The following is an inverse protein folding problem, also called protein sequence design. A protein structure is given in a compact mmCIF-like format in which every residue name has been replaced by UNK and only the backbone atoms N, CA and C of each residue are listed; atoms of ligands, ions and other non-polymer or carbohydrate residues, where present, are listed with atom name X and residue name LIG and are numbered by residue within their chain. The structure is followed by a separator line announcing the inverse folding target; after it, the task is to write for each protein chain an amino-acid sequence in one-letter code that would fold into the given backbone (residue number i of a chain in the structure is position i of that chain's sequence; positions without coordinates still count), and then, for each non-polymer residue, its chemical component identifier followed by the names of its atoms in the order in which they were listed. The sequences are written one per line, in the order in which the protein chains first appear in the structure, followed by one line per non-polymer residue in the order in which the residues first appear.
data_IF_331776989624
#
_entry.id   IF_331776989624
#
_cell.length_a   1.000
_cell.length_b   1.000
_cell.length_c   1.000
_cell.angle_alpha   90.00
_cell.angle_beta   90.00
_cell.angle_gamma   90.00
#
_symmetry.space_group_name_H-M   'P 1'
#
loop_
_entity.id
_entity.type
_entity.pdbx_description
1 polymer ?
#
# COMPACT_ATOMS: atom_id res chain seq x y z
N UNK A 1 27.83 67.73 76.79
CA UNK A 1 26.23 67.67 76.13
C UNK A 1 26.00 67.78 74.85
N UNK A 2 25.75 66.26 74.57
CA UNK A 2 24.68 66.38 73.11
C UNK A 2 25.23 67.08 71.72
N UNK A 3 25.87 66.54 70.78
CA UNK A 3 25.08 65.71 69.90
C UNK A 3 24.93 66.04 68.18
N UNK A 4 24.93 64.71 67.27
CA UNK A 4 24.29 64.97 66.07
C UNK A 4 24.49 66.02 65.05
N UNK A 5 24.59 65.31 63.64
CA UNK A 5 25.01 64.40 63.32
C UNK A 5 25.07 64.81 61.36
N UNK A 6 25.85 63.79 60.71
CA UNK A 6 26.50 64.05 59.42
C UNK A 6 25.05 64.17 58.30
N UNK A 7 25.25 64.59 57.10
CA UNK A 7 24.37 63.40 56.11
C UNK A 7 25.26 64.05 54.92
N UNK A 8 26.34 63.08 54.84
CA UNK A 8 26.91 63.26 53.01
C UNK A 8 26.04 62.72 51.78
N UNK A 9 25.93 63.57 50.83
CA UNK A 9 25.24 62.61 49.43
C UNK A 9 26.34 62.00 48.54
N UNK A 10 25.64 60.75 48.75
CA UNK A 10 26.17 59.46 47.60
C UNK A 10 25.61 59.38 46.41
N UNK A 11 26.19 59.28 45.39
CA UNK A 11 25.79 59.05 44.23
C UNK A 11 25.83 57.39 43.76
N UNK A 12 24.37 57.21 44.03
CA UNK A 12 24.36 55.44 43.25
C UNK A 12 24.38 55.54 41.71
N UNK A 13 24.99 54.47 41.25
CA UNK A 13 25.10 54.63 39.90
C UNK A 13 24.31 53.79 38.88
N UNK A 14 23.87 53.70 38.32
CA UNK A 14 22.66 52.99 37.51
C UNK A 14 23.23 51.37 36.45
N UNK A 15 23.21 50.62 37.35
CA UNK A 15 23.55 49.07 36.73
C UNK A 15 22.49 48.69 36.60
N UNK A 16 22.55 48.61 34.73
CA UNK A 16 21.81 48.43 33.33
C UNK A 16 21.83 46.88 33.88
N UNK A 17 21.11 45.93 34.53
CA UNK A 17 20.64 44.33 34.40
C UNK A 17 20.00 44.08 32.98
N UNK A 18 20.68 43.55 31.93
CA UNK A 18 20.44 42.58 30.75
C UNK A 18 19.54 41.41 31.23
N UNK A 19 18.13 41.56 31.26
CA UNK A 19 17.53 40.39 31.74
C UNK A 19 17.71 39.32 30.42
N UNK A 20 18.35 38.63 30.26
CA UNK A 20 18.42 36.79 29.09
C UNK A 20 16.63 36.40 30.12
N UNK A 21 16.03 36.84 28.43
CA UNK A 21 14.90 35.88 28.50
C UNK A 21 14.92 34.91 28.16
N UNK A 22 15.36 33.82 28.87
CA UNK A 22 15.09 32.20 28.69
C UNK A 22 13.90 31.77 28.26
N UNK A 23 13.79 31.98 26.91
CA UNK A 23 12.48 30.89 26.13
C UNK A 23 12.90 29.86 26.82
N UNK A 24 11.68 29.29 27.76
CA UNK A 24 11.09 27.76 27.89
C UNK A 24 11.09 26.84 26.29
N UNK A 25 12.36 26.29 25.52
CA UNK A 25 11.90 24.76 24.82
C UNK A 25 11.47 24.83 25.59
N UNK A 26 9.91 24.81 24.49
CA UNK A 26 8.85 23.92 25.33
C UNK A 26 9.17 22.33 25.10
N UNK A 27 9.68 21.18 25.77
CA UNK A 27 9.93 20.21 25.87
C UNK A 27 8.75 19.29 25.22
N UNK A 28 8.68 18.85 24.38
CA UNK A 28 7.71 18.24 23.44
C UNK A 28 7.34 16.92 24.42
N UNK A 29 6.16 17.11 25.46
CA UNK A 29 6.21 15.62 26.03
C UNK A 29 5.70 15.01 24.88
N UNK A 30 6.05 13.77 25.65
CA UNK A 30 5.92 12.43 25.01
C UNK A 30 4.54 11.84 25.03
N UNK A 31 3.30 13.05 24.17
CA UNK A 31 2.32 12.82 23.53
C UNK A 31 2.30 11.58 22.65
N UNK A 32 1.76 10.58 22.96
CA UNK A 32 1.59 9.87 21.35
C UNK A 32 -0.57 9.83 21.55
N UNK A 33 -0.98 9.87 20.20
CA UNK A 33 -2.27 9.96 19.73
C UNK A 33 -2.75 8.54 20.00
N UNK A 34 -3.81 8.33 20.22
CA UNK A 34 -4.84 7.34 18.92
C UNK A 34 -5.33 7.61 17.35
N UNK A 35 -4.87 7.05 16.77
CA UNK A 35 -5.62 7.22 15.41
C UNK A 35 -6.68 7.25 15.59
N UNK A 36 -7.50 8.71 14.93
CA UNK A 36 -9.01 9.02 14.89
C UNK A 36 -9.60 7.84 13.84
N UNK A 37 -10.79 7.44 14.73
CA UNK A 37 -11.97 7.13 13.63
C UNK A 37 -12.07 7.58 12.90
N UNK A 38 -12.37 6.80 11.79
CA UNK A 38 -13.16 7.75 10.04
C UNK A 38 -14.13 7.27 9.74
N UNK A 39 -15.48 7.70 9.70
CA UNK A 39 -16.22 7.55 8.73
C UNK A 39 -16.01 7.07 7.67
N UNK A 40 -16.59 5.79 7.09
CA UNK A 40 -16.18 5.25 6.24
C UNK A 40 -16.76 6.10 4.68
N UNK A 41 -17.97 6.35 4.54
CA UNK A 41 -18.45 7.94 4.17
C UNK A 41 -17.43 8.93 3.26
N UNK A 42 -16.63 9.65 4.39
CA UNK A 42 -15.64 10.59 3.93
C UNK A 42 -14.71 9.79 3.68
N UNK A 43 -13.65 9.02 4.00
CA UNK A 43 -12.28 8.04 3.27
C UNK A 43 -12.79 7.81 1.71
N UNK A 44 -13.69 7.47 1.82
CA UNK A 44 -14.39 6.85 0.00
C UNK A 44 -15.36 7.38 -0.12
N UNK A 45 -15.35 9.06 -0.42
CA UNK A 45 -15.45 9.72 -0.92
C UNK A 45 -17.36 9.21 -1.65
N UNK A 46 -18.10 8.79 -0.59
CA UNK A 46 -19.28 8.39 -0.39
C UNK A 46 -19.97 6.87 -1.07
N UNK A 47 -18.24 6.38 -1.28
CA UNK A 47 -18.81 4.81 -1.88
C UNK A 47 -18.40 3.95 -1.19
N UNK A 48 -18.30 4.29 0.14
CA UNK A 48 -19.10 2.94 0.97
C UNK A 48 -19.68 1.92 0.89
N UNK A 49 -21.09 1.85 0.41
CA UNK A 49 -21.79 1.34 0.20
C UNK A 49 -21.86 1.10 -1.78
N UNK A 50 -22.04 -0.12 -2.22
CA UNK A 50 -21.73 -0.75 -3.64
C UNK A 50 -22.30 -1.76 -3.85
N UNK A 51 -22.95 -3.08 -4.89
CA UNK A 51 -23.18 -3.68 -5.23
C UNK A 51 -22.40 -4.66 -4.73
N UNK A 52 -22.84 -5.66 -3.74
CA UNK A 52 -21.95 -6.82 -3.41
C UNK A 52 -21.20 -6.87 -2.11
N UNK A 53 -21.20 -5.31 -1.68
CA UNK A 53 -20.28 -5.02 -0.71
C UNK A 53 -21.27 -3.67 0.37
N UNK A 54 -20.37 -3.63 1.48
CA UNK A 54 -20.79 -2.58 2.46
C UNK A 54 -19.26 -2.25 3.24
N UNK A 55 -18.54 -1.40 3.41
CA UNK A 55 -17.91 -0.78 4.18
C UNK A 55 -18.48 -0.45 5.55
N UNK A 56 -18.03 -1.32 6.92
CA UNK A 56 -18.56 -0.83 7.75
C UNK A 56 -18.18 0.31 8.01
N UNK A 57 -18.45 1.31 9.45
CA UNK A 57 -18.31 1.98 10.42
C UNK A 57 -17.95 1.52 11.90
N UNK A 58 -16.81 2.22 12.62
CA UNK A 58 -15.69 3.20 11.84
C UNK A 58 -14.41 2.66 11.05
N UNK A 59 -14.33 3.20 10.12
CA UNK A 59 -12.49 2.85 10.16
C UNK A 59 -11.97 3.36 10.96
N UNK A 60 -10.68 2.12 11.52
CA UNK A 60 -9.50 2.41 12.30
C UNK A 60 -8.27 2.35 11.62
N UNK A 61 -7.59 2.67 12.18
CA UNK A 61 -5.56 3.00 11.63
C UNK A 61 -4.96 2.25 12.28
N UNK A 62 -3.88 1.71 12.39
CA UNK A 62 -2.69 1.12 13.00
C UNK A 62 -1.43 2.44 13.35
N UNK A 63 -2.00 3.94 12.48
CA UNK A 63 -1.03 5.01 11.87
C UNK A 63 -0.42 5.14 11.28
N UNK A 64 -0.73 3.99 10.17
CA UNK A 64 -0.22 3.92 9.03
C UNK A 64 -1.04 3.28 8.12
N UNK A 65 -1.49 2.56 8.32
CA UNK A 65 -2.70 2.12 7.36
C UNK A 65 -4.00 2.46 7.59
N UNK A 66 -5.04 2.24 6.99
CA UNK A 66 -6.52 1.85 7.43
C UNK A 66 -6.81 0.70 7.48
N UNK A 67 -7.91 0.26 8.48
CA UNK A 67 -8.50 -0.80 8.41
C UNK A 67 -9.93 -1.08 8.62
N UNK A 68 -10.16 -1.35 7.60
CA UNK A 68 -11.74 -1.37 6.67
C UNK A 68 -12.05 -3.26 7.38
N UNK A 69 -13.66 -3.06 7.67
CA UNK A 69 -14.24 -4.16 7.83
C UNK A 69 -15.45 -4.16 6.51
N UNK A 70 -15.12 -5.05 5.95
CA UNK A 70 -15.89 -5.35 4.83
C UNK A 70 -16.87 -6.12 4.27
N UNK A 71 -18.41 -5.80 4.71
CA UNK A 71 -19.65 -6.74 4.73
C UNK A 71 -19.64 -7.61 3.17
N UNK A 72 -19.83 -8.39 2.70
CA UNK A 72 -19.70 -9.30 1.51
C UNK A 72 -21.09 -9.85 1.86
N UNK A 73 -21.65 -10.95 0.97
CA UNK A 73 -22.42 -11.99 0.80
C UNK A 73 -21.66 -13.30 1.83
N UNK A 74 -20.63 -13.42 1.82
CA UNK A 74 -19.82 -14.42 2.25
C UNK A 74 -19.40 -13.95 3.90
N UNK A 75 -19.82 -12.76 4.39
CA UNK A 75 -19.30 -12.80 5.37
C UNK A 75 -18.86 -10.93 5.66
N UNK A 76 -18.12 -10.60 6.99
CA UNK A 76 -17.12 -9.94 6.84
C UNK A 76 -16.22 -9.79 6.82
N UNK A 77 -15.39 -9.39 6.15
CA UNK A 77 -13.88 -9.49 6.14
C UNK A 77 -12.82 -7.96 6.51
N UNK A 78 -11.72 -8.53 7.45
CA UNK A 78 -11.17 -7.20 7.73
C UNK A 78 -9.89 -7.05 6.12
N UNK A 79 -9.96 -6.28 5.93
CA UNK A 79 -8.88 -5.72 4.73
C UNK A 79 -7.96 -4.20 5.72
N UNK A 80 -6.74 -4.87 4.95
CA UNK A 80 -5.90 -3.44 5.54
C UNK A 80 -5.27 -2.99 4.55
N UNK A 81 -5.08 -1.74 4.32
CA UNK A 81 -4.77 -0.76 3.22
C UNK A 81 -5.72 -0.09 2.42
N UNK A 82 -5.67 1.40 2.26
CA UNK A 82 -6.56 1.43 1.31
C UNK A 82 -6.22 1.05 0.05
N UNK A 83 -5.38 0.70 -0.79
CA UNK A 83 -5.07 -0.21 -1.79
C UNK A 83 -5.73 -1.70 -2.37
N UNK A 84 -5.91 -2.38 -0.62
CA UNK A 84 -6.02 -3.40 -0.99
C UNK A 84 -7.71 -3.58 -0.86
N UNK A 85 -8.33 -2.40 0.16
CA UNK A 85 -9.51 -2.50 -0.31
C UNK A 85 -10.18 -2.04 -1.24
N UNK A 86 -9.15 -0.77 -1.84
CA UNK A 86 -9.60 -0.61 -3.84
C UNK A 86 -9.61 -1.54 -4.44
N UNK A 87 -8.58 -2.49 -4.57
CA UNK A 87 -8.74 -3.50 -5.55
C UNK A 87 -9.70 -4.60 -5.15
N UNK A 88 -10.23 -4.95 -3.98
CA UNK A 88 -11.42 -5.57 -3.31
C UNK A 88 -12.52 -4.95 -3.73
N UNK A 89 -12.70 -3.97 -3.40
CA UNK A 89 -13.74 -2.85 -4.30
C UNK A 89 -13.86 -3.05 -5.84
N UNK A 90 -12.87 -3.73 -6.32
CA UNK A 90 -12.38 -3.31 -8.06
C UNK A 90 -13.24 -4.95 -8.28
N UNK A 91 -12.55 -5.54 -7.61
CA UNK A 91 -12.78 -7.52 -7.89
C UNK A 91 -14.49 -7.85 -7.90
N UNK A 92 -15.01 -6.85 -6.73
CA UNK A 92 -16.30 -7.12 -6.38
C UNK A 92 -17.53 -6.49 -7.31
N UNK A 93 -17.08 -5.49 -7.62
CA UNK A 93 -17.89 -4.62 -9.13
C UNK A 93 -17.59 -5.98 -10.35
N UNK A 94 -16.48 -6.49 -10.16
CA UNK A 94 -16.33 -6.78 -11.46
C UNK A 94 -17.26 -8.38 -11.28
N UNK A 95 -17.06 -9.29 -10.50
CA UNK A 95 -17.80 -10.73 -10.24
C UNK A 95 -19.63 -10.44 -10.13
N UNK A 96 -20.12 -9.53 -9.60
CA UNK A 96 -21.35 -8.66 -9.64
C UNK A 96 -21.58 -8.85 -11.36
N UNK A 97 -20.87 -7.64 -12.05
CA UNK A 97 -21.06 -7.44 -13.56
C UNK A 97 -21.13 -8.69 -14.35
N UNK A 98 -20.09 -9.72 -13.67
CA UNK A 98 -20.30 -11.50 -14.56
C UNK A 98 -21.51 -12.19 -14.52
N UNK A 99 -21.89 -11.72 -12.97
CA UNK A 99 -22.62 -12.66 -12.67
C UNK A 99 -24.05 -12.09 -13.41
N UNK A 100 -24.32 -10.17 -13.44
CA UNK A 100 -25.50 -10.36 -14.03
C UNK A 100 -25.59 -10.66 -15.93
N UNK A 101 -24.72 -11.02 -16.52
CA UNK A 101 -24.26 -11.48 -18.06
C UNK A 101 -25.38 -12.97 -17.87
N UNK A 102 -25.27 -13.70 -17.15
CA UNK A 102 -26.49 -15.13 -16.76
C UNK A 102 -27.70 -14.66 -17.20
N UNK A 103 -28.93 -13.71 -16.65
CA UNK A 103 -29.45 -12.63 -15.90
C UNK A 103 -30.46 -11.85 -17.13
N UNK A 104 -30.04 -12.18 -18.04
CA UNK A 104 -30.64 -11.26 -19.56
C UNK A 104 -32.31 -10.94 -19.17
N UNK A 105 -32.48 -10.92 -18.17
CA UNK A 105 -34.29 -10.38 -17.59
C UNK A 105 -33.99 -9.95 -16.32
N UNK A 106 -33.53 -10.29 -15.42
CA UNK A 106 -33.40 -9.94 -13.83
C UNK A 106 -32.73 -9.16 -13.14
N UNK A 107 -31.14 -8.75 -14.44
CA UNK A 107 -30.69 -7.86 -13.71
C UNK A 107 -31.10 -6.49 -13.78
N UNK A 108 -31.54 -5.96 -14.39
CA UNK A 108 -32.54 -4.04 -14.36
C UNK A 108 -33.36 -4.33 -12.79
N UNK A 109 -34.41 -5.38 -12.78
CA UNK A 109 -35.16 -5.65 -11.66
C UNK A 109 -34.21 -6.26 -10.52
N UNK A 110 -33.25 -6.54 -10.33
CA UNK A 110 -32.46 -7.11 -9.15
C UNK A 110 -31.34 -5.61 -8.87
N UNK A 111 -30.76 -4.99 -9.89
CA UNK A 111 -30.00 -3.74 -9.41
C UNK A 111 -31.32 -2.20 -8.74
N UNK A 112 -32.46 -2.82 -8.98
CA UNK A 112 -33.45 -1.70 -8.42
C UNK A 112 -33.93 -2.19 -7.20
N UNK A 113 -34.22 -3.18 -7.01
CA UNK A 113 -33.80 -4.19 -5.63
C UNK A 113 -33.54 -4.58 -4.88
N UNK A 114 -32.14 -4.19 -5.13
CA UNK A 114 -30.97 -4.13 -4.27
C UNK A 114 -30.73 -3.03 -3.71
N UNK A 115 -30.94 -1.92 -4.43
CA UNK A 115 -31.05 -0.30 -4.55
C UNK A 115 -31.89 0.02 -3.70
N UNK A 116 -32.96 -1.19 -2.98
CA UNK A 116 -34.21 -0.44 -2.92
C UNK A 116 -34.57 -1.30 -2.05
N UNK A 117 -33.88 -2.69 -1.24
CA UNK A 117 -33.37 -3.09 -0.25
C UNK A 117 -32.84 -1.79 0.75
N UNK A 118 -33.71 -1.52 2.25
CA UNK A 118 -32.93 -1.02 3.42
C UNK A 118 -32.24 -1.53 4.00
N UNK A 119 -31.35 -1.82 3.80
CA UNK A 119 -29.80 -2.46 4.39
C UNK A 119 -30.60 -2.50 5.82
N UNK A 120 -31.45 -3.32 6.30
CA UNK A 120 -31.74 -3.19 7.85
C UNK A 120 -30.73 -3.58 8.65
N UNK A 121 -30.37 -2.06 9.07
CA UNK A 121 -29.07 -1.72 10.43
C UNK A 121 -29.62 -2.65 11.11
N UNK A 122 -28.69 -3.84 11.53
CA UNK A 122 -28.96 -4.54 12.97
C UNK A 122 -27.85 -3.61 13.66
N UNK A 123 -28.26 -2.68 14.52
CA UNK A 123 -28.08 -2.36 15.54
C UNK A 123 -28.35 -3.15 16.65
N UNK A 124 -27.37 -3.80 17.03
CA UNK A 124 -27.06 -4.78 18.03
C UNK A 124 -25.31 -5.60 17.48
N UNK A 125 -24.32 -5.29 18.05
CA UNK A 125 -24.04 -5.46 19.23
C UNK A 125 -23.03 -4.53 20.05
N UNK A 126 -22.89 -3.71 20.48
CA UNK A 126 -22.09 -2.77 21.63
C UNK A 126 -22.66 -3.59 22.90
N UNK A 127 -22.77 -4.82 22.99
CA UNK A 127 -22.95 -5.55 24.08
C UNK A 127 -21.10 -5.91 24.65
N UNK A 128 -20.52 -4.94 25.72
CA UNK A 128 -19.52 -5.17 26.23
C UNK A 128 -18.37 -5.11 25.76
N UNK A 129 -17.42 -4.28 26.11
CA UNK A 129 -15.92 -4.72 25.78
C UNK A 129 -15.02 -3.68 26.65
N UNK A 130 -15.92 -3.87 28.05
CA UNK A 130 -15.36 -4.03 28.93
C UNK A 130 -14.48 -5.20 29.47
N UNK A 131 -13.27 -5.63 29.15
CA UNK A 131 -12.54 -6.67 29.30
C UNK A 131 -11.55 -6.55 27.64
N UNK A 132 -11.48 -6.23 26.84
CA UNK A 132 -10.71 -6.38 25.79
C UNK A 132 -9.69 -5.17 25.99
N UNK A 133 -9.43 -4.49 26.51
CA UNK A 133 -8.29 -3.57 26.34
C UNK A 133 -6.91 -4.44 26.93
N UNK A 134 -6.73 -5.70 26.54
CA UNK A 134 -5.35 -6.10 26.96
C UNK A 134 -5.14 -7.20 25.33
N UNK A 135 -4.60 -6.15 24.81
CA UNK A 135 -3.53 -6.62 23.42
C UNK A 135 -4.07 -6.98 22.07
N UNK A 136 -4.54 -5.58 21.61
CA UNK A 136 -4.53 -5.46 20.31
C UNK A 136 -2.85 -4.99 20.12
N UNK A 137 -2.15 -6.13 19.92
CA UNK A 137 -1.43 -6.04 18.47
C UNK A 137 -1.67 -5.98 17.58
N UNK A 138 -1.52 -5.37 16.03
CA UNK A 138 -1.72 -5.15 14.94
C UNK A 138 -0.26 -5.88 14.52
N UNK A 139 0.18 -6.66 13.50
CA UNK A 139 0.99 -7.35 13.11
C UNK A 139 2.93 -7.04 13.53
N UNK A 140 2.51 -5.93 13.83
CA UNK A 140 4.48 -5.36 14.20
C UNK A 140 4.98 -5.88 15.60
N UNK A 141 3.94 -5.88 16.46
CA UNK A 141 4.19 -6.44 17.98
C UNK A 141 4.50 -7.80 18.07
N UNK A 142 4.16 -8.89 17.18
CA UNK A 142 4.31 -9.81 17.15
C UNK A 142 5.88 -10.32 16.56
N UNK A 143 6.53 -9.68 16.49
CA UNK A 143 8.01 -9.36 15.58
C UNK A 143 9.10 -9.99 16.81
N UNK A 144 8.36 -9.70 17.86
CA UNK A 144 9.78 -9.91 18.80
C UNK A 144 10.17 -11.30 20.04
N UNK A 145 9.12 -12.37 19.86
CA UNK A 145 8.82 -13.33 20.22
C UNK A 145 8.94 -14.61 20.42
N UNK A 146 9.69 -15.00 18.83
CA UNK A 146 9.77 -15.81 18.51
C UNK A 146 10.51 -16.45 17.37
N UNK A 147 12.48 -16.11 17.86
CA UNK A 147 13.29 -17.11 17.39
C UNK A 147 13.28 -18.57 17.84
N UNK A 148 12.72 -19.80 17.06
CA UNK A 148 13.19 -20.84 17.26
C UNK A 148 12.29 -21.68 16.92
N UNK A 149 12.90 -22.30 16.15
CA UNK A 149 12.98 -23.79 14.75
C UNK A 149 11.42 -23.77 13.66
N UNK A 150 12.53 -24.50 12.48
CA UNK A 150 11.66 -25.37 11.47
C UNK A 150 12.38 -25.12 10.34
N UNK A 151 13.54 -25.78 10.23
CA UNK A 151 14.52 -26.35 9.02
C UNK A 151 14.33 -27.69 8.59
N UNK A 152 12.88 -27.95 8.12
CA UNK A 152 12.98 -28.78 6.78
C UNK A 152 11.93 -28.54 6.26
N UNK A 153 12.08 -29.59 5.10
CA UNK A 153 11.01 -29.47 3.43
C UNK A 153 11.43 -28.20 2.59
N UNK A 154 12.93 -27.94 2.46
CA UNK A 154 13.11 -27.32 0.88
C UNK A 154 13.92 -29.12 0.50
N UNK A 155 13.79 -28.74 -1.17
CA UNK A 155 13.51 -29.76 -1.99
C UNK A 155 12.52 -30.65 -2.58
N UNK A 156 11.74 -30.45 -3.45
CA UNK A 156 11.39 -31.28 -3.99
C UNK A 156 11.40 -30.22 -5.60
N UNK A 157 12.19 -30.79 -6.32
CA UNK A 157 12.22 -29.89 -8.00
C UNK A 157 11.31 -30.41 -8.85
N UNK A 158 10.77 -30.45 -9.72
CA UNK A 158 9.92 -30.37 -10.82
C UNK A 158 9.72 -29.24 -11.62
N UNK A 159 10.31 -29.07 -12.85
CA UNK A 159 10.24 -28.29 -13.53
C UNK A 159 8.99 -28.79 -14.81
N UNK A 160 8.17 -28.67 -15.52
CA UNK A 160 6.77 -29.22 -16.13
C UNK A 160 7.18 -29.62 -17.49
N UNK A 161 6.43 -30.75 -18.36
CA UNK A 161 6.65 -31.12 -20.08
C UNK A 161 6.51 -30.50 -20.85
N UNK A 162 6.55 -30.94 -22.12
CA UNK A 162 5.69 -29.60 -23.22
C UNK A 162 4.44 -29.86 -23.07
N UNK A 163 3.84 -31.31 -23.04
CA UNK A 163 2.29 -31.30 -22.78
C UNK A 163 1.97 -30.60 -21.44
N UNK A 164 2.45 -30.20 -20.49
CA UNK A 164 1.70 -29.60 -19.91
C UNK A 164 2.00 -27.78 -20.05
N UNK A 165 2.97 -27.64 -20.52
CA UNK A 165 3.07 -26.18 -21.59
C UNK A 165 2.04 -25.70 -22.43
N UNK A 166 1.84 -27.08 -23.35
CA UNK A 166 0.54 -26.90 -24.19
C UNK A 166 -0.72 -27.06 -23.34
N UNK A 167 -1.10 -27.49 -21.96
CA UNK A 167 -2.38 -27.34 -21.36
C UNK A 167 -2.28 -25.93 -21.10
N UNK A 168 -1.09 -25.62 -20.54
CA UNK A 168 -1.17 -24.17 -19.86
C UNK A 168 -1.64 -22.98 -21.41
N UNK A 169 -1.09 -23.61 -22.10
CA UNK A 169 -1.71 -22.72 -23.29
C UNK A 169 -2.78 -23.42 -24.13
N UNK A 170 -3.92 -24.21 -23.16
CA UNK A 170 -5.21 -24.37 -23.88
C UNK A 170 -6.14 -22.56 -24.14
N UNK A 171 -7.08 -22.63 -25.03
CA UNK A 171 -7.61 -21.43 -25.59
C UNK A 171 -8.37 -21.05 -24.33
N UNK A 172 -8.70 -21.31 -23.22
CA UNK A 172 -9.71 -21.26 -22.10
C UNK A 172 -8.40 -20.24 -20.85
N UNK A 173 -7.10 -20.73 -20.79
CA UNK A 173 -6.38 -20.54 -19.89
C UNK A 173 -5.95 -18.77 -20.52
N UNK A 174 -5.93 -19.07 -21.94
CA UNK A 174 -5.80 -17.60 -22.50
C UNK A 174 -6.45 -16.37 -22.38
N UNK A 175 -7.80 -17.05 -23.05
CA UNK A 175 -9.41 -16.64 -23.02
C UNK A 175 -9.20 -16.14 -21.16
N UNK A 176 -9.42 -16.57 -20.52
CA UNK A 176 -9.38 -16.37 -19.21
C UNK A 176 -8.33 -15.18 -18.61
N UNK A 177 -7.43 -14.97 -19.03
CA UNK A 177 -6.62 -13.89 -18.73
C UNK A 177 -7.09 -12.35 -19.93
N UNK A 178 -7.23 -13.11 -21.09
CA UNK A 178 -7.88 -11.89 -21.92
C UNK A 178 -9.21 -10.84 -21.49
N UNK A 179 -10.14 -11.62 -20.96
CA UNK A 179 -11.20 -11.75 -20.46
C UNK A 179 -11.08 -11.00 -18.71
N UNK A 180 -10.00 -11.39 -17.95
CA UNK A 180 -9.18 -10.47 -16.93
C UNK A 180 -9.13 -9.25 -16.95
N UNK A 181 -8.20 -8.78 -17.92
CA UNK A 181 -7.57 -7.65 -18.60
C UNK A 181 -8.34 -6.88 -18.95
N UNK A 182 -9.60 -7.70 -19.72
CA UNK A 182 -10.55 -6.85 -20.21
C UNK A 182 -11.04 -5.87 -19.59
N UNK A 183 -11.36 -6.97 -18.50
CA UNK A 183 -12.37 -6.24 -17.02
C UNK A 183 -11.30 -5.51 -16.08
N UNK A 184 -10.24 -5.42 -16.45
CA UNK A 184 -9.10 -4.10 -15.34
C UNK A 184 -8.70 -5.04 -14.44
N UNK A 185 -9.04 -6.41 -14.34
CA UNK A 185 -8.92 -7.37 -12.88
C UNK A 185 -7.65 -8.50 -12.84
N UNK A 186 -6.63 -8.94 -11.84
CA UNK A 186 -5.80 -9.51 -12.37
C UNK A 186 -6.17 -11.09 -12.41
N UNK A 187 -5.89 -11.51 -13.68
CA UNK A 187 -6.43 -13.23 -13.94
C UNK A 187 -5.67 -14.20 -12.55
N UNK A 188 -4.79 -13.74 -11.78
CA UNK A 188 -4.16 -14.24 -10.71
C UNK A 188 -4.88 -13.85 -9.45
N UNK A 189 -5.89 -13.45 -9.49
CA UNK A 189 -6.27 -12.80 -8.51
C UNK A 189 -6.58 -13.92 -7.12
N UNK A 190 -6.30 -13.08 -5.97
CA UNK A 190 -7.35 -14.06 -4.99
C UNK A 190 -7.80 -13.94 -4.56
N UNK A 191 -9.03 -13.03 -4.84
CA UNK A 191 -10.67 -13.41 -4.77
C UNK A 191 -11.29 -14.06 -5.50
N UNK A 192 -11.08 -15.95 -4.30
CA UNK A 192 -11.42 -16.61 -4.86
C UNK A 192 -13.21 -16.63 -6.29
N UNK A 193 -14.34 -16.07 -5.52
CA UNK A 193 -15.60 -15.91 -6.40
C UNK A 193 -15.25 -15.10 -7.42
N UNK A 194 -14.63 -14.28 -7.55
CA UNK A 194 -14.14 -13.58 -9.01
C UNK A 194 -13.27 -14.51 -10.12
N UNK A 195 -12.46 -14.90 -9.28
CA UNK A 195 -10.95 -16.48 -9.78
C UNK A 195 -12.06 -17.22 -10.31
N UNK A 196 -13.02 -18.13 -9.85
CA UNK A 196 -14.05 -19.10 -9.82
C UNK A 196 -14.70 -18.70 -11.37
N UNK A 197 -15.77 -17.35 -10.84
CA UNK A 197 -16.33 -16.48 -12.27
C UNK A 197 -15.49 -16.59 -13.87
N UNK A 198 -14.30 -16.29 -13.76
CA UNK A 198 -13.71 -15.74 -14.47
C UNK A 198 -12.83 -17.37 -15.24
N UNK A 199 -13.12 -18.00 -14.52
CA UNK A 199 -12.94 -19.75 -15.29
C UNK A 199 -14.10 -20.10 -15.72
N UNK A 200 -15.28 -20.32 -15.29
CA UNK A 200 -16.62 -20.36 -15.97
C UNK A 200 -16.85 -19.76 -17.18
N UNK A 201 -16.53 -18.19 -17.26
CA UNK A 201 -16.58 -17.45 -18.20
C UNK A 201 -16.52 -17.44 -19.66
N UNK A 202 -14.20 -17.72 -19.03
CA UNK A 202 -14.01 -18.37 -20.09
C UNK A 202 -13.99 -19.79 -20.72
N UNK A 203 -14.68 -20.50 -20.11
CA UNK A 203 -14.91 -21.89 -20.64
C UNK A 203 -16.25 -21.80 -21.36
N UNK A 204 -16.99 -20.75 -21.35
CA UNK A 204 -18.32 -20.68 -22.32
C UNK A 204 -18.24 -19.49 -23.57
N UNK A 205 -16.91 -19.11 -23.68
CA UNK A 205 -16.54 -18.10 -24.63
C UNK A 205 -15.77 -18.90 -25.62
N UNK A 206 -15.33 -20.01 -25.26
CA UNK A 206 -14.08 -20.87 -26.52
C UNK A 206 -15.36 -22.21 -26.49
N UNK A 207 -16.24 -22.21 -26.57
CA UNK A 207 -17.48 -23.28 -26.75
C UNK A 207 -18.54 -22.37 -28.02
N UNK A 208 -18.35 -21.18 -27.99
CA UNK A 208 -19.72 -20.41 -28.78
C UNK A 208 -19.15 -18.41 -28.83
N UNK A 209 -18.99 -17.93 -30.15
CA UNK A 209 -19.21 -16.50 -30.28
C UNK A 209 -19.50 -15.61 -29.31
N UNK A 210 -18.91 -15.32 -28.22
CA UNK A 210 -18.80 -14.01 -27.46
C UNK A 210 -17.92 -13.05 -27.71
N UNK A 211 -18.33 -11.66 -28.48
CA UNK A 211 -17.04 -11.31 -28.67
C UNK A 211 -16.89 -10.08 -27.60
N UNK A 212 -15.93 -9.75 -27.01
CA UNK A 212 -14.68 -9.16 -26.07
C UNK A 212 -15.59 -8.06 -25.80
N UNK A 213 -16.33 -7.14 -26.83
CA UNK A 213 -17.32 -5.92 -26.94
C UNK A 213 -18.26 -5.73 -26.30
N UNK A 214 -18.80 -6.86 -26.41
CA UNK A 214 -20.27 -6.85 -25.46
C UNK A 214 -20.27 -6.97 -23.83
N UNK A 215 -18.65 -7.25 -23.30
CA UNK A 215 -18.21 -7.69 -21.96
C UNK A 215 -17.68 -5.95 -21.41
N UNK A 216 -16.83 -5.40 -22.47
CA UNK A 216 -16.08 -3.90 -21.76
C UNK A 216 -17.43 -3.17 -22.35
N UNK A 217 -19.07 -3.41 -22.63
CA UNK A 217 -19.42 -2.40 -22.97
C UNK A 217 -20.76 -2.19 -21.53
N UNK A 218 -20.17 -3.20 -20.45
CA UNK A 218 -21.16 -3.11 -19.40
C UNK A 218 -20.65 -2.27 -18.04
N UNK A 219 -19.44 -1.94 -18.52
CA UNK A 219 -18.56 -1.11 -17.14
C UNK A 219 -18.92 0.48 -17.44
N UNK A 220 -19.63 0.89 -16.48
CA UNK A 220 -19.68 2.63 -16.56
C UNK A 220 -18.92 3.30 -16.27
N UNK A 221 -17.97 4.16 -17.08
CA UNK A 221 -17.21 4.63 -17.81
C UNK A 221 -15.65 4.23 -18.39
N UNK A 222 -15.63 3.86 -19.56
CA UNK A 222 -14.78 2.36 -20.46
C UNK A 222 -13.99 3.44 -19.82
N UNK A 223 -12.81 2.22 -19.30
CA UNK A 223 -11.40 2.94 -19.12
C UNK A 223 -10.58 2.38 -20.82
N UNK A 224 -10.59 2.52 -21.66
CA UNK A 224 -9.29 3.23 -22.33
C UNK A 224 -8.39 3.75 -21.48
N UNK A 225 -7.69 3.43 -21.05
CA UNK A 225 -6.40 4.10 -20.47
C UNK A 225 -5.34 4.15 -21.86
N UNK A 226 -5.38 5.27 -22.33
CA UNK A 226 -4.21 5.44 -23.44
C UNK A 226 -2.53 5.91 -22.84
N UNK A 227 -2.29 5.27 -22.48
CA UNK A 227 -0.88 5.31 -21.95
C UNK A 227 -0.11 4.43 -22.83
N UNK A 228 0.65 5.21 -24.05
CA UNK A 228 0.75 3.65 -25.26
C UNK A 228 1.75 3.97 -24.99
N UNK A 229 2.48 2.82 -24.80
CA UNK A 229 3.81 1.77 -25.41
C UNK A 229 4.15 0.75 -24.13
N UNK A 230 4.13 1.20 -22.89
CA UNK A 230 4.11 0.39 -21.55
C UNK A 230 3.32 -0.37 -20.71
N UNK A 231 1.92 0.21 -21.01
CA UNK A 231 0.62 -0.41 -20.55
C UNK A 231 0.66 -1.20 -21.49
N UNK A 232 0.63 -1.37 -23.06
CA UNK A 232 0.06 -2.45 -24.03
C UNK A 232 1.14 -3.61 -23.88
N UNK A 233 2.52 -3.34 -23.31
CA UNK A 233 3.69 -4.30 -23.24
C UNK A 233 3.24 -5.11 -22.11
N UNK A 234 2.71 -4.48 -20.96
CA UNK A 234 2.57 -5.42 -19.94
C UNK A 234 1.27 -6.36 -20.29
N UNK A 235 0.28 -5.56 -20.74
CA UNK A 235 -1.35 -6.50 -20.90
C UNK A 235 -0.87 -7.48 -21.63
N UNK A 236 -0.31 -7.33 -23.03
CA UNK A 236 0.68 -8.47 -23.88
C UNK A 236 1.24 -9.35 -23.42
N UNK A 237 2.47 -9.03 -22.21
CA UNK A 237 3.10 -9.91 -21.57
C UNK A 237 1.83 -10.68 -20.54
N UNK A 238 1.11 -10.61 -19.83
CA UNK A 238 0.32 -11.03 -19.02
C UNK A 238 -0.92 -11.81 -19.68
N UNK A 239 -1.50 -11.56 -21.13
CA UNK A 239 -2.12 -12.20 -21.62
C UNK A 239 -1.67 -13.41 -22.67
N UNK A 240 -0.28 -12.89 -23.56
CA UNK A 240 -0.01 -14.29 -23.88
C UNK A 240 1.08 -14.83 -23.57
N UNK A 241 1.88 -15.10 -21.84
CA UNK A 241 2.39 -15.84 -20.83
C UNK A 241 1.92 -16.59 -20.68
N UNK A 242 1.99 -18.05 -21.11
CA UNK A 242 2.34 -18.79 -19.47
C UNK A 242 2.71 -18.60 -18.42
N UNK A 243 1.90 -19.43 -17.28
CA UNK A 243 2.48 -18.80 -15.82
C UNK A 243 4.26 -19.02 -15.61
N UNK A 244 4.47 -20.18 -16.26
CA UNK A 244 6.09 -20.44 -16.43
C UNK A 244 7.43 -19.32 -17.64
N UNK A 245 6.03 -19.24 -18.45
CA UNK A 245 7.37 -17.94 -19.16
C UNK A 245 6.88 -16.90 -18.57
N UNK A 246 6.11 -16.31 -18.00
CA UNK A 246 5.48 -15.22 -17.16
C UNK A 246 6.37 -15.23 -15.68
N UNK A 247 6.65 -16.15 -15.46
CA UNK A 247 7.79 -16.82 -14.36
C UNK A 247 9.16 -16.01 -14.93
N UNK A 248 9.67 -17.03 -15.49
CA UNK A 248 10.63 -16.51 -16.41
C UNK A 248 11.07 -15.23 -16.65
N UNK A 249 10.06 -14.49 -17.58
CA UNK A 249 10.33 -13.11 -17.73
C UNK A 249 10.34 -12.16 -16.31
N UNK A 250 9.55 -12.07 -15.61
CA UNK A 250 9.69 -11.50 -14.32
C UNK A 250 11.12 -11.66 -13.61
N UNK A 251 11.65 -12.81 -13.66
CA UNK A 251 13.11 -13.17 -13.03
C UNK A 251 14.20 -12.44 -13.89
N UNK A 252 14.00 -12.34 -15.15
CA UNK A 252 14.79 -11.72 -16.23
C UNK A 252 14.62 -10.01 -16.02
N UNK A 253 13.57 -9.70 -15.81
CA UNK A 253 13.13 -8.41 -14.95
C UNK A 253 14.00 -8.02 -13.89
N UNK A 254 14.25 -8.90 -13.10
CA UNK A 254 14.74 -8.34 -11.78
C UNK A 254 16.19 -8.67 -11.74
N UNK A 255 16.33 -9.87 -12.65
CA UNK A 255 18.17 -10.00 -12.95
C UNK A 255 18.62 -8.37 -13.48
N UNK A 256 18.02 -7.82 -14.62
CA UNK A 256 18.39 -6.89 -15.09
C UNK A 256 18.37 -5.33 -14.48
N UNK A 257 17.27 -5.23 -13.24
CA UNK A 257 17.06 -4.62 -12.08
C UNK A 257 18.45 -4.69 -11.44
N UNK A 258 19.40 -5.63 -11.85
CA UNK A 258 20.45 -6.23 -10.47
C UNK A 258 20.25 -6.83 -9.33
N UNK A 259 19.05 -7.52 -9.44
CA UNK A 259 18.68 -8.18 -7.89
C UNK A 259 19.01 -9.23 -8.06
N UNK A 260 19.50 -9.68 -7.29
CA UNK A 260 20.19 -11.18 -6.69
C UNK A 260 19.26 -12.29 -7.00
N UNK A 261 19.80 -13.40 -7.58
CA UNK A 261 19.16 -14.83 -6.97
C UNK A 261 18.45 -15.22 -6.46
N UNK A 262 19.08 -15.22 -5.10
CA UNK A 262 18.48 -15.48 -3.53
C UNK A 262 17.32 -14.40 -3.62
N UNK A 263 16.99 -13.26 -3.76
CA UNK A 263 15.91 -12.38 -3.56
C UNK A 263 14.71 -12.86 -4.47
N UNK A 264 15.42 -12.84 -5.98
CA UNK A 264 14.37 -13.38 -6.91
C UNK A 264 13.86 -14.43 -6.79
N UNK A 265 14.67 -15.49 -6.12
CA UNK A 265 13.56 -17.00 -5.66
C UNK A 265 12.82 -16.78 -4.54
N UNK A 266 12.93 -15.94 -3.29
CA UNK A 266 11.86 -15.32 -2.32
C UNK A 266 10.88 -14.93 -2.70
N UNK A 267 10.94 -13.82 -3.40
CA UNK A 267 9.76 -13.34 -4.18
C UNK A 267 9.16 -14.09 -5.31
N UNK A 268 9.44 -15.18 -6.16
CA UNK A 268 8.89 -15.82 -6.79
C UNK A 268 8.48 -16.97 -5.79
N UNK A 269 8.48 -17.40 -4.69
CA UNK A 269 8.18 -18.79 -4.03
C UNK A 269 7.02 -17.83 -2.90
N UNK A 270 6.87 -16.00 -2.87
CA UNK A 270 6.34 -15.83 -2.14
C UNK A 270 5.05 -15.92 -2.23
N UNK A 271 3.71 -16.50 -1.18
CA UNK A 271 2.64 -16.75 -1.42
C UNK A 271 1.60 -15.72 -1.36
N UNK A 272 2.28 -14.53 -0.97
CA UNK A 272 1.03 -13.44 -0.64
C UNK A 272 0.92 -12.46 -1.82
N UNK A 273 1.80 -12.63 -2.69
CA UNK A 273 1.90 -11.80 -4.45
C UNK A 273 1.07 -13.16 -5.37
N UNK A 274 0.27 -12.32 -5.92
CA UNK A 274 -0.03 -12.98 -7.62
C UNK A 274 1.21 -13.04 -8.87
N UNK A 275 0.86 -13.62 -10.02
CA UNK A 275 1.87 -13.94 -11.10
C UNK A 275 1.75 -12.25 -11.17
N UNK A 276 0.89 -11.75 -11.32
CA UNK A 276 1.19 -10.31 -12.45
C UNK A 276 2.16 -9.24 -11.26
N UNK A 277 1.12 -9.53 -10.00
CA UNK A 277 2.24 -8.56 -9.42
C UNK A 277 3.74 -8.59 -9.00
N UNK A 278 3.97 -9.72 -9.01
CA UNK A 278 5.83 -10.55 -9.27
C UNK A 278 6.35 -9.59 -10.82
N UNK A 279 5.69 -9.76 -11.31
CA UNK A 279 5.87 -9.05 -12.66
C UNK A 279 6.01 -7.27 -12.23
N UNK A 280 4.66 -7.12 -11.84
CA UNK A 280 4.32 -5.45 -12.15
C UNK A 280 5.75 -5.04 -11.66
N UNK A 281 6.42 -5.84 -10.33
CA UNK A 281 7.53 -5.17 -9.41
C UNK A 281 8.37 -5.57 -10.09
N UNK A 282 8.83 -6.44 -10.98
CA UNK A 282 9.67 -6.60 -11.95
C UNK A 282 10.34 -5.46 -12.79
N UNK A 283 8.97 -5.33 -13.05
CA UNK A 283 9.14 -4.59 -14.47
C UNK A 283 9.69 -2.52 -14.07
N UNK A 284 8.55 -2.55 -12.95
CA UNK A 284 9.16 -1.00 -12.21
C UNK A 284 10.40 -0.92 -12.04
N UNK A 285 11.07 -1.94 -11.20
CA UNK A 285 12.05 -1.87 -10.86
C UNK A 285 13.63 -1.64 -12.19
N UNK A 286 13.03 -2.75 -12.86
CA UNK A 286 13.92 -2.62 -14.25
C UNK A 286 13.76 -1.12 -15.23
N UNK A 287 12.98 -0.43 -14.65
CA UNK A 287 12.44 0.95 -15.55
C UNK A 287 13.65 1.98 -14.14
N UNK A 288 14.26 1.79 -13.16
CA UNK A 288 15.13 2.36 -12.77
C UNK A 288 16.64 2.38 -13.07
N UNK A 289 17.30 2.08 -14.33
CA UNK A 289 17.99 1.42 -14.69
C UNK A 289 19.22 2.00 -13.74
N UNK A 290 19.43 3.67 -13.70
CA UNK A 290 20.39 4.26 -12.96
C UNK A 290 20.22 4.34 -11.80
N UNK A 291 19.62 3.61 -10.72
CA UNK A 291 19.54 3.69 -9.46
C UNK A 291 20.12 2.47 -8.53
N UNK A 292 21.44 2.60 -7.63
CA UNK A 292 21.94 2.14 -7.13
C UNK A 292 21.34 1.18 -5.80
N UNK A 293 21.24 0.16 -5.73
CA UNK A 293 21.05 -0.81 -4.82
C UNK A 293 19.31 -0.44 -4.49
N UNK A 294 18.86 -0.90 -5.47
CA UNK A 294 17.42 -1.85 -5.51
C UNK A 294 17.06 -2.95 -5.24
N UNK A 295 18.27 -3.51 -4.68
CA UNK A 295 18.52 -4.95 -3.89
C UNK A 295 17.21 -4.55 -2.46
N UNK A 296 17.96 -3.36 -2.04
CA UNK A 296 17.19 -3.03 -0.29
C UNK A 296 15.79 -2.92 -0.36
N UNK A 297 15.19 -2.60 -1.63
CA UNK A 297 13.73 -2.36 -1.98
C UNK A 297 13.29 -4.13 -2.07
N UNK A 298 14.03 -4.88 -3.16
CA UNK A 298 13.65 -5.88 -3.35
C UNK A 298 13.26 -6.95 -2.06
N UNK A 299 14.16 -6.50 -1.41
CA UNK A 299 14.72 -7.88 0.27
C UNK A 299 13.39 -7.60 0.79
N UNK A 300 13.07 -6.33 0.99
CA UNK A 300 12.02 -6.18 1.55
C UNK A 300 10.71 -6.44 1.32
N UNK A 301 9.93 -6.52 -0.33
CA UNK A 301 9.05 -7.43 -1.01
C UNK A 301 9.08 -8.73 -0.89
N UNK A 302 10.30 -9.33 -1.08
CA UNK A 302 11.00 -10.68 -0.65
C UNK A 302 10.37 -10.95 0.48
N UNK A 303 10.68 -10.24 1.96
CA UNK A 303 10.61 -10.70 3.14
C UNK A 303 8.66 -10.26 3.89
N UNK A 304 7.59 -9.65 3.20
CA UNK A 304 6.56 -9.79 3.28
C UNK A 304 6.02 -11.15 3.43
N UNK A 305 5.18 -11.14 4.67
CA UNK A 305 4.63 -12.10 5.81
C UNK A 305 3.18 -11.90 5.40
N UNK A 306 2.44 -10.94 5.04
CA UNK A 306 1.29 -11.33 4.73
C UNK A 306 0.69 -10.61 3.95
N UNK A 307 -0.56 -10.89 3.04
CA UNK A 307 -1.06 -9.73 1.97
C UNK A 307 -1.15 -8.50 2.19
N UNK A 308 -1.55 -7.75 3.40
CA UNK A 308 -1.41 -6.71 3.31
C UNK A 308 0.26 -5.73 3.51
N UNK A 309 1.15 -6.53 3.95
CA UNK A 309 2.61 -6.59 3.78
C UNK A 309 3.04 -6.35 2.07
N UNK A 310 2.84 -7.51 1.58
CA UNK A 310 2.62 -7.41 0.25
C UNK A 310 2.47 -6.46 -0.68
N UNK A 311 1.16 -6.14 -0.69
CA UNK A 311 0.90 -5.45 -1.39
C UNK A 311 1.12 -3.86 -1.01
N UNK A 312 1.65 -3.85 0.33
CA UNK A 312 2.62 -2.32 0.88
C UNK A 312 3.81 -2.28 -0.13
N UNK A 313 4.57 -3.04 -0.02
CA UNK A 313 5.72 -3.30 -1.05
C UNK A 313 5.54 -3.40 -2.35
N UNK A 314 4.42 -3.92 -2.99
CA UNK A 314 4.29 -3.47 -4.34
C UNK A 314 3.63 -2.24 -5.06
N UNK A 315 2.90 -1.26 -3.98
CA UNK A 315 2.00 -0.59 -4.09
C UNK A 315 3.53 1.06 -4.15
N UNK A 316 4.60 0.63 -2.89
CA UNK A 316 5.65 0.90 -2.79
C UNK A 316 6.49 0.97 -3.72
N UNK A 317 7.12 0.22 -4.27
CA UNK A 317 7.71 -0.24 -6.02
C UNK A 317 7.37 0.67 -7.05
N UNK A 318 5.98 1.06 -7.12
CA UNK A 318 4.97 1.62 -8.45
C UNK A 318 5.31 2.98 -7.89
N UNK A 319 5.55 3.59 -6.64
CA UNK A 319 5.37 4.51 -6.03
C UNK A 319 6.47 5.33 -6.31
N UNK A 320 7.76 4.16 -6.11
CA UNK A 320 8.68 5.36 -6.04
C UNK A 320 9.53 4.82 -7.60
N UNK A 321 9.29 4.20 -8.45
CA UNK A 321 9.39 4.69 -9.70
C UNK A 321 8.57 5.66 -10.07
N UNK A 322 7.55 6.35 -9.84
CA UNK A 322 6.57 7.23 -10.45
C UNK A 322 7.80 8.47 -9.82
N UNK A 323 7.75 8.45 -8.49
CA UNK A 323 8.83 9.66 -8.15
C UNK A 323 9.93 9.73 -8.50
N UNK A 324 10.46 8.62 -9.14
CA UNK A 324 12.17 8.68 -9.83
C UNK A 324 11.51 9.41 -10.78
N UNK A 325 10.66 9.26 -11.22
CA UNK A 325 10.53 9.43 -12.91
C UNK A 325 9.47 11.50 -13.53
N UNK A 326 8.82 11.24 -11.91
CA UNK A 326 7.89 12.40 -12.00
C UNK A 326 8.14 13.56 -11.25
N UNK A 327 8.86 13.45 -10.28
CA UNK A 327 9.19 14.31 -8.87
C UNK A 327 10.51 14.64 -8.80
N UNK A 328 11.61 13.56 -8.93
CA UNK A 328 13.23 13.55 -8.86
C UNK A 328 13.44 12.53 -9.05
N UNK A 329 14.75 12.58 -10.08
CA UNK A 329 15.61 11.44 -9.90
C UNK A 329 16.30 11.02 -8.97
N UNK A 330 15.96 9.79 -8.35
CA UNK A 330 16.85 9.04 -7.22
C UNK A 330 18.30 8.45 -8.03
N UNK A 331 19.33 8.64 -7.23
CA UNK A 331 20.82 7.95 -7.63
C UNK A 331 21.08 6.68 -6.68
N UNK A 332 20.21 6.11 -5.33
CA UNK A 332 20.70 5.35 -4.69
C UNK A 332 19.90 5.05 -3.16
N UNK A 333 19.62 3.50 -2.90
CA UNK A 333 18.79 3.25 -2.20
C UNK A 333 19.61 3.09 -1.21
N UNK A 334 19.35 3.71 0.17
CA UNK A 334 20.44 3.06 1.43
C UNK A 334 18.96 2.61 2.64
N UNK A 335 19.70 1.65 3.53
CA UNK A 335 19.40 1.19 4.37
C UNK A 335 19.36 2.24 6.15
N UNK A 336 18.33 2.33 5.90
CA UNK A 336 18.51 3.59 7.44
C UNK A 336 17.29 2.84 8.40
N UNK A 337 17.84 2.56 9.88
CA UNK A 337 16.98 2.19 10.59
C UNK A 337 16.29 1.13 10.32
N UNK A 338 16.57 -0.12 9.00
CA UNK A 338 15.76 -1.21 8.64
C UNK A 338 15.02 -0.74 7.68
N UNK A 339 14.68 0.46 6.98
CA UNK A 339 13.87 0.60 6.32
C UNK A 339 14.86 1.54 4.67
N UNK A 340 14.48 1.04 3.84
CA UNK A 340 15.18 1.86 2.45
C UNK A 340 14.90 2.87 2.07
N UNK A 341 15.29 3.91 2.00
CA UNK A 341 15.26 5.46 2.04
C UNK A 341 15.97 6.27 0.39
N UNK A 342 14.94 6.27 -0.75
CA UNK A 342 16.08 7.27 -1.38
C UNK A 342 16.78 7.97 -1.37
N UNK A 343 17.81 8.11 -2.03
CA UNK A 343 18.45 9.09 -2.34
C UNK A 343 18.82 10.04 -3.96
N UNK A 344 18.62 11.47 -3.77
CA UNK A 344 18.12 12.00 -4.87
C UNK A 344 19.24 12.50 -5.46
N UNK A 345 19.08 12.92 -6.69
CA UNK A 345 20.44 13.14 -7.30
C UNK A 345 21.05 14.82 -6.59
N UNK A 346 20.43 15.53 -5.82
CA UNK A 346 20.31 16.65 -4.98
C UNK A 346 20.74 16.44 -3.82
N UNK A 347 21.03 15.35 -3.41
CA UNK A 347 21.09 15.07 -2.19
C UNK A 347 20.55 14.97 -1.07
N UNK A 348 19.00 15.21 -1.64
CA UNK A 348 17.94 14.83 -0.77
C UNK A 348 17.30 13.74 -0.15
N UNK A 349 17.25 13.42 1.04
CA UNK A 349 16.50 11.56 1.13
C UNK A 349 14.78 12.01 1.00
N UNK A 350 14.39 10.97 0.02
CA UNK A 350 13.22 10.84 -0.02
C UNK A 350 12.55 9.52 0.79
N UNK A 351 12.12 9.74 1.80
CA UNK A 351 10.94 8.77 2.40
C UNK A 351 9.87 8.55 1.25
N UNK A 352 9.85 7.81 0.15
CA UNK A 352 8.54 6.98 -0.27
C UNK A 352 7.60 6.20 0.05
N UNK A 353 6.73 6.19 0.60
CA UNK A 353 5.77 5.31 1.47
C UNK A 353 3.99 5.59 1.02
N UNK A 354 3.22 4.10 0.49
CA UNK A 354 1.96 4.12 0.49
C UNK A 354 1.22 4.18 1.44
N UNK A 355 1.78 4.99 2.09
CA UNK A 355 0.93 5.20 3.78
C UNK A 355 -0.49 6.03 3.70
N UNK A 356 -1.94 5.51 4.28
CA UNK A 356 -3.32 5.78 4.34
C UNK A 356 -3.40 6.96 5.15
N UNK A 357 -2.86 6.75 6.45
CA UNK A 357 -2.86 7.39 7.66
C UNK A 357 -1.88 7.77 8.38
N UNK A 358 -0.97 8.85 8.36
CA UNK A 358 0.01 8.78 9.60
C UNK A 358 -0.68 9.42 11.11
N UNK A 359 -0.97 8.65 11.72
CA UNK A 359 -1.07 9.40 13.05
C UNK A 359 0.13 8.90 14.13
N UNK A 360 0.26 9.93 14.99
CA UNK A 360 1.53 10.15 15.57
C UNK A 360 1.49 9.06 17.16
N UNK A 361 1.21 7.75 16.71
CA UNK A 361 1.25 7.11 17.69
C UNK A 361 2.66 6.53 18.08
N UNK A 362 2.87 5.90 19.35
CA UNK A 362 4.08 5.21 19.86
C UNK A 362 4.88 4.75 19.37
N UNK A 363 4.02 4.15 17.98
CA UNK A 363 5.06 2.78 17.05
C UNK A 363 5.49 4.00 15.91
N UNK A 364 4.46 4.95 15.34
CA UNK A 364 4.95 5.97 14.44
C UNK A 364 6.25 7.08 14.80
N UNK A 365 6.02 7.26 15.98
CA UNK A 365 6.91 8.05 17.02
C UNK A 365 8.40 7.72 16.75
N UNK A 366 8.86 6.79 17.37
CA UNK A 366 9.59 5.58 17.51
C UNK A 366 10.05 5.43 16.07
N UNK A 367 9.55 5.14 14.93
CA UNK A 367 10.00 4.45 13.71
C UNK A 367 10.90 6.03 12.92
N UNK A 368 10.16 7.10 13.16
CA UNK A 368 10.14 8.10 12.25
C UNK A 368 11.20 8.50 13.04
N UNK A 369 11.32 8.81 14.24
CA UNK A 369 12.72 9.39 15.17
C UNK A 369 13.82 8.75 14.80
N UNK A 370 13.50 7.22 14.97
CA UNK A 370 14.96 5.97 14.70
C UNK A 370 15.53 6.49 13.24
N UNK A 371 14.45 7.32 12.13
CA UNK A 371 14.44 7.26 10.55
C UNK A 371 15.13 8.62 11.05
N UNK A 372 14.71 9.74 10.93
CA UNK A 372 15.63 10.85 11.56
C UNK A 372 17.31 10.64 12.14
N UNK A 373 17.57 9.92 12.88
CA UNK A 373 18.63 9.92 13.66
C UNK A 373 19.42 9.22 13.05
N UNK A 374 19.13 8.06 11.90
CA UNK A 374 19.56 7.38 10.98
C UNK A 374 20.42 7.97 9.92
N UNK A 375 19.34 8.86 9.27
CA UNK A 375 19.38 9.54 8.26
C UNK A 375 20.79 11.14 9.09
N UNK A 376 20.35 11.62 9.68
CA UNK A 376 21.65 12.48 10.42
C UNK A 376 23.41 11.68 10.81
N UNK A 377 23.28 10.30 11.15
CA UNK A 377 24.44 9.36 11.32
C UNK A 377 24.81 8.77 9.90
N UNK A 378 24.67 8.74 8.56
CA UNK A 378 24.66 8.78 7.57
C UNK A 378 26.29 9.28 7.42
N UNK A 379 27.40 8.86 6.64
CA UNK A 379 28.64 9.23 6.78
C UNK A 379 28.26 10.45 5.63
N UNK A 380 27.88 10.31 4.74
CA UNK A 380 27.13 11.94 3.93
C UNK A 380 25.71 11.84 4.36
N UNK A 381 25.17 12.55 4.99
CA UNK A 381 24.02 12.74 6.04
C UNK A 381 22.99 13.65 4.83
N UNK A 382 21.56 13.43 4.25
CA UNK A 382 20.91 14.27 3.38
C UNK A 382 21.06 15.81 3.93
N UNK A 383 20.75 16.94 2.94
CA UNK A 383 20.59 17.88 2.84
C UNK A 383 19.48 18.62 3.60
N UNK A 384 18.71 17.45 3.43
CA UNK A 384 16.96 17.83 3.68
C UNK A 384 16.05 16.43 3.34
N UNK A 385 15.07 16.54 3.85
CA UNK A 385 14.17 15.33 3.65
C UNK A 385 12.72 15.71 3.25
N UNK A 386 12.27 14.67 1.70
CA UNK A 386 11.53 14.66 1.61
C UNK A 386 10.05 13.51 1.52
N UNK A 387 9.26 13.71 2.78
CA UNK A 387 8.48 12.87 3.09
C UNK A 387 7.05 12.65 2.16
N UNK A 388 7.45 11.51 1.40
CA UNK A 388 6.05 11.50 0.46
C UNK A 388 5.16 10.28 0.63
N UNK A 389 3.85 10.42 0.88
CA UNK A 389 3.01 9.45 0.68
C UNK A 389 1.50 9.22 -0.27
N UNK A 390 0.82 8.71 0.43
CA UNK A 390 -0.16 8.55 -0.36
C UNK A 390 -1.70 9.12 0.15
N UNK A 391 -1.50 8.84 1.48
CA UNK A 391 -2.83 9.16 2.23
C UNK A 391 -2.49 10.47 3.09
N UNK A 392 -2.96 10.69 4.23
CA UNK A 392 -3.29 11.97 5.07
C UNK A 392 -2.25 11.99 6.13
N UNK A 393 -2.49 13.07 6.97
CA UNK A 393 -1.57 12.82 8.26
C UNK A 393 -2.90 13.77 9.45
N UNK A 394 -2.33 13.15 10.58
CA UNK A 394 -3.07 14.17 11.26
C UNK A 394 -2.07 15.04 11.44
N UNK A 395 -3.30 15.96 12.26
CA UNK A 395 -2.66 17.43 13.27
C UNK A 395 -1.10 17.23 13.72
N UNK A 396 -1.46 16.30 14.58
CA UNK A 396 0.20 15.91 15.50
C UNK A 396 1.13 15.06 14.56
N UNK A 397 0.76 14.53 13.64
CA UNK A 397 2.00 13.64 13.00
C UNK A 397 2.39 14.76 12.00
N UNK A 398 1.65 15.64 11.58
CA UNK A 398 2.32 16.96 10.89
C UNK A 398 3.40 18.01 11.25
N UNK A 399 2.60 18.33 12.62
CA UNK A 399 3.51 19.08 13.17
C UNK A 399 5.13 18.34 13.72
N UNK A 400 4.99 17.14 14.61
CA UNK A 400 5.69 16.14 14.54
C UNK A 400 6.71 16.43 13.55
N UNK A 401 6.81 15.64 12.52
CA UNK A 401 7.21 15.59 11.34
C UNK A 401 7.98 16.80 10.75
N UNK A 402 7.19 17.71 10.87
CA UNK A 402 7.73 19.30 10.65
C UNK A 402 8.77 19.60 11.46
N UNK A 403 8.53 19.38 12.68
CA UNK A 403 9.77 19.18 13.72
C UNK A 403 11.11 18.43 13.64
N UNK A 404 11.22 17.70 12.93
CA UNK A 404 12.46 17.27 11.97
C UNK A 404 12.93 17.80 10.72
N UNK A 405 12.30 19.12 10.42
CA UNK A 405 12.82 20.09 9.21
C UNK A 405 12.53 19.14 8.19
N UNK A 406 11.49 18.24 8.35
CA UNK A 406 11.20 17.01 6.91
C UNK A 406 10.00 18.15 5.85
N UNK A 407 10.17 17.99 4.66
CA UNK A 407 9.24 18.48 3.62
C UNK A 407 8.01 17.47 3.94
N UNK A 408 6.82 17.54 4.33
CA UNK A 408 5.71 16.64 3.76
C UNK A 408 4.78 16.72 3.11
N UNK A 409 4.87 15.96 1.59
CA UNK A 409 3.61 15.80 0.46
C UNK A 409 2.72 14.12 0.95
N UNK A 410 1.46 14.91 0.74
CA UNK A 410 0.44 13.89 1.60
C UNK A 410 -0.46 13.92 0.12
N UNK A 411 -1.40 12.89 0.06
CA UNK A 411 -2.52 12.72 -1.21
C UNK A 411 -1.54 12.34 -2.22
N UNK A 412 -0.25 12.06 -2.49
CA UNK A 412 0.07 11.86 -3.69
C UNK A 412 -0.32 10.80 -4.21
N UNK A 413 -1.16 10.84 -5.68
CA UNK A 413 -1.95 10.02 -6.14
C UNK A 413 -1.30 8.78 -6.63
N UNK A 414 -1.72 7.53 -6.35
CA UNK A 414 -0.89 6.48 -7.45
C UNK A 414 -1.17 6.54 -8.71
N UNK A 415 0.05 6.00 -9.72
CA UNK A 415 -0.11 6.14 -10.76
C UNK A 415 -1.18 5.63 -10.87
N UNK A 416 -2.17 5.88 -12.66
CA UNK A 416 -2.79 4.68 -13.04
C UNK A 416 -2.44 3.12 -13.16
N UNK A 417 -3.39 2.27 -13.20
CA UNK A 417 -2.85 1.15 -13.35
C UNK A 417 -3.28 -0.10 -12.58
N UNK A 418 -2.98 -1.01 -12.74
CA UNK A 418 -3.61 -1.93 -12.19
C UNK A 418 -3.31 -2.72 -10.89
N UNK A 419 -2.33 -1.46 -9.92
CA UNK A 419 -2.15 -1.39 -8.58
C UNK A 419 -2.79 -0.55 -8.05
N UNK A 420 -3.26 -0.59 -7.02
CA UNK A 420 -4.34 0.90 -6.73
C UNK A 420 -3.94 1.86 -5.68
#
# INVERSE_FOLDING_TARGET
MLGFTNASRLLSGLITGVLLASTPVLALTEQYETPPEQDPAVVLDGKQLGPGYAVLSPVRSDGFLRIYQVQTDLGVEQVEGDGLLKLRLSEIKVLIALEGLKNDASFVDGLKQAAMKPVQFVESTVTDPVGTAKSTVSGVGRMFGRLTKGVEEAVSGKGGSPAELAKAITGQARARRELAVDLGVDPYTFYRPLSEKLDETASVTSAGNWTVSAITSLLPGGLVMNVARQADNFRTLIVDSTPSELAERTATAFRSAGISQETTSKIAENPFYTASEKAAMAYQLQAMPSVKDLELIAEKAAAAESRDIAYFQLRRVVLLETYNRTVSGITQIKLVSGIPVAIRQDGVAAIVLPLDLVAWTQTVAQTLSNLHEGLAALPFPPTSVDFLMTGDLTPMAAERITSFGWAITGNFPMPEGPVH
#
